data_IF_639672808023
#
_entry.id   IF_639672808023
#
_cell.length_a   1.000
_cell.length_b   1.000
_cell.length_c   1.000
_cell.angle_alpha   90.00
_cell.angle_beta   90.00
_cell.angle_gamma   90.00
#
_symmetry.space_group_name_H-M   'P 1'
#
loop_
_entity.id
_entity.type
_entity.pdbx_description
1 polymer ?
#
# COMPACT_ATOMS: atom_id res chain seq x y z
N UNK A 1 -17.32 -16.81 12.16
CA UNK A 1 -16.26 -17.40 11.51
C UNK A 1 -16.39 -19.24 11.22
N UNK A 2 -16.06 -20.03 10.72
CA UNK A 2 -16.15 -21.48 10.88
C UNK A 2 -14.57 -21.87 11.33
N UNK A 3 -13.96 -20.91 12.47
CA UNK A 3 -12.63 -21.73 12.80
C UNK A 3 -12.66 -22.76 14.01
N UNK A 4 -11.80 -23.28 14.65
CA UNK A 4 -11.64 -23.88 15.26
C UNK A 4 -12.57 -23.42 16.98
N UNK A 5 -12.82 -22.80 16.85
CA UNK A 5 -13.45 -21.65 18.19
C UNK A 5 -12.63 -21.87 19.64
N UNK A 6 -13.46 -21.69 20.18
CA UNK A 6 -12.77 -21.30 21.72
C UNK A 6 -13.62 -22.55 22.60
N UNK A 7 -12.61 -22.81 23.62
CA UNK A 7 -13.37 -23.29 24.55
C UNK A 7 -13.67 -22.66 26.12
N UNK A 8 -14.41 -22.84 27.31
CA UNK A 8 -15.20 -21.81 27.99
C UNK A 8 -13.47 -21.22 28.71
N UNK A 9 -12.52 -21.81 28.92
CA UNK A 9 -11.55 -21.99 29.73
C UNK A 9 -10.49 -20.40 28.63
N UNK A 10 -10.75 -20.82 27.23
CA UNK A 10 -9.80 -20.45 26.44
C UNK A 10 -10.93 -18.87 26.14
N UNK A 11 -12.34 -18.66 26.49
CA UNK A 11 -12.34 -17.34 26.35
C UNK A 11 -12.22 -16.52 27.36
N UNK A 12 -12.18 -16.99 28.47
CA UNK A 12 -12.11 -16.37 29.67
C UNK A 12 -10.38 -16.18 30.37
N UNK A 13 -9.58 -16.62 29.08
CA UNK A 13 -8.26 -16.19 29.15
C UNK A 13 -7.83 -15.48 28.26
N UNK A 14 -8.69 -15.43 26.66
CA UNK A 14 -8.17 -14.54 25.91
C UNK A 14 -9.13 -13.29 25.62
N UNK A 15 -10.51 -13.72 25.64
CA UNK A 15 -11.71 -12.28 25.75
C UNK A 15 -11.62 -11.66 27.53
N UNK A 16 -11.17 -12.54 28.18
CA UNK A 16 -11.37 -12.12 29.80
C UNK A 16 -9.73 -11.58 30.05
N UNK A 17 -9.30 -10.98 29.75
CA UNK A 17 -7.46 -10.43 29.66
C UNK A 17 -7.46 -9.72 28.52
N UNK A 18 -6.68 -8.68 29.11
CA UNK A 18 -6.62 -7.61 27.78
C UNK A 18 -5.06 -8.03 27.16
N UNK A 19 -4.94 -7.38 26.45
CA UNK A 19 -3.14 -7.70 25.40
C UNK A 19 -2.80 -9.25 26.02
N UNK A 20 -3.70 -10.51 25.86
CA UNK A 20 -3.47 -11.44 26.06
C UNK A 20 -3.87 -11.72 24.77
N UNK A 21 -2.74 -12.63 23.59
CA UNK A 21 -2.86 -12.94 22.16
C UNK A 21 -3.09 -14.66 21.85
N UNK A 22 -4.10 -15.47 21.47
CA UNK A 22 -3.77 -16.47 22.01
C UNK A 22 -2.76 -16.88 20.42
N UNK A 23 -2.80 -15.76 19.12
CA UNK A 23 -2.22 -15.91 17.85
C UNK A 23 -0.61 -16.06 18.22
N UNK A 24 -0.14 -15.37 19.20
CA UNK A 24 1.54 -15.10 19.43
C UNK A 24 1.93 -16.10 20.36
N UNK A 25 0.68 -16.99 21.37
CA UNK A 25 1.11 -18.50 21.53
C UNK A 25 1.01 -19.34 20.85
N UNK A 26 0.56 -19.14 19.39
CA UNK A 26 0.43 -20.04 17.97
C UNK A 26 1.32 -20.27 17.30
N UNK A 27 2.08 -18.65 17.31
CA UNK A 27 3.53 -18.54 16.19
C UNK A 27 4.39 -19.29 17.03
N UNK A 28 4.40 -18.72 18.59
CA UNK A 28 5.58 -19.29 19.28
C UNK A 28 5.80 -20.69 19.25
N UNK A 29 5.02 -21.43 19.16
CA UNK A 29 4.70 -23.15 19.16
C UNK A 29 4.99 -23.65 17.99
N UNK A 30 5.18 -22.88 16.83
CA UNK A 30 6.16 -22.98 15.04
C UNK A 30 7.31 -22.91 15.34
N UNK A 31 7.93 -23.83 14.64
CA UNK A 31 9.30 -23.91 14.50
C UNK A 31 9.57 -23.77 12.79
N UNK A 32 10.97 -23.01 12.82
CA UNK A 32 11.85 -22.84 11.55
C UNK A 32 10.95 -22.17 10.17
N UNK A 33 10.67 -22.39 9.05
CA UNK A 33 10.03 -21.90 8.01
C UNK A 33 8.71 -21.68 7.93
N UNK A 34 7.69 -23.04 8.77
CA UNK A 34 6.33 -22.47 9.16
C UNK A 34 6.08 -21.66 10.21
N UNK A 35 7.20 -21.21 10.74
CA UNK A 35 6.70 -19.44 11.57
C UNK A 35 7.04 -18.45 10.62
N UNK A 36 7.84 -18.21 9.38
CA UNK A 36 8.53 -17.03 8.68
C UNK A 36 7.31 -17.29 7.62
N UNK A 37 6.20 -18.09 7.76
CA UNK A 37 5.26 -18.16 6.31
C UNK A 37 3.79 -18.05 7.07
N UNK A 38 4.09 -18.00 7.96
CA UNK A 38 2.70 -17.72 9.03
C UNK A 38 2.52 -16.03 9.01
N UNK A 39 1.64 -15.72 8.65
CA UNK A 39 1.29 -14.44 8.37
C UNK A 39 -0.22 -13.74 9.01
N UNK A 40 0.02 -14.49 10.37
CA UNK A 40 -0.86 -14.37 11.12
C UNK A 40 -1.03 -12.69 12.39
N UNK A 41 -2.22 -12.23 12.01
CA UNK A 41 -2.85 -11.02 12.49
C UNK A 41 -3.20 -11.02 13.87
N UNK A 42 -3.17 -10.34 15.05
CA UNK A 42 -3.83 -10.19 15.81
C UNK A 42 -2.70 -10.08 17.01
N UNK A 43 -1.54 -10.85 17.34
CA UNK A 43 0.14 -10.72 17.82
C UNK A 43 -0.16 -9.81 19.48
N UNK A 44 -1.19 -8.53 19.57
CA UNK A 44 -1.25 -8.02 20.29
C UNK A 44 -2.42 -8.46 21.45
N UNK A 45 -3.53 -8.83 20.51
CA UNK A 45 -4.29 -9.15 21.53
C UNK A 45 -5.08 -7.74 21.73
N UNK A 46 -5.40 -6.90 21.55
CA UNK A 46 -5.98 -6.02 21.54
C UNK A 46 -6.92 -5.28 21.17
N UNK A 47 -6.91 -5.54 19.32
CA UNK A 47 -7.48 -5.49 18.39
C UNK A 47 -9.04 -5.95 18.17
N UNK A 48 -9.48 -6.79 18.93
CA UNK A 48 -10.86 -7.09 19.60
C UNK A 48 -11.75 -5.70 20.02
N UNK A 49 -10.97 -5.44 21.62
CA UNK A 49 -11.83 -4.36 21.66
C UNK A 49 -11.80 -3.11 21.32
N UNK A 50 -11.23 -3.03 20.13
CA UNK A 50 -11.46 -2.04 19.35
C UNK A 50 -13.44 -2.01 18.75
N UNK A 51 -13.58 -3.05 18.89
CA UNK A 51 -15.21 -3.17 18.67
C UNK A 51 -16.18 -2.46 19.79
N UNK A 52 -15.79 -1.97 21.27
CA UNK A 52 -16.42 -0.99 22.00
C UNK A 52 -16.17 0.78 21.54
N UNK A 53 -15.56 0.69 20.37
CA UNK A 53 -15.83 2.05 19.94
C UNK A 53 -16.56 2.27 19.45
N UNK A 54 -17.59 1.93 18.24
CA UNK A 54 -18.80 2.02 17.91
C UNK A 54 -19.81 0.78 18.61
N UNK A 55 -19.40 -0.20 19.59
CA UNK A 55 -20.59 -1.03 20.19
C UNK A 55 -20.38 -0.46 21.35
N UNK A 56 -22.14 0.08 21.87
CA UNK A 56 -22.85 -0.08 23.20
C UNK A 56 -22.56 -1.68 24.26
N UNK A 57 -22.48 -2.48 23.48
CA UNK A 57 -22.33 -4.23 24.29
C UNK A 57 -21.72 -5.04 22.72
N UNK A 58 -20.98 -6.46 23.14
CA UNK A 58 -20.44 -6.84 22.33
C UNK A 58 -20.95 -8.23 23.31
N UNK A 59 -21.31 -9.26 21.90
CA UNK A 59 -21.75 -10.45 22.21
C UNK A 59 -21.13 -11.51 21.56
N UNK A 60 -20.10 -12.68 21.85
CA UNK A 60 -19.34 -13.50 21.01
C UNK A 60 -20.07 -14.73 21.97
N UNK A 61 -20.28 -15.29 20.60
CA UNK A 61 -20.91 -16.80 20.65
C UNK A 61 -20.04 -18.02 20.11
N UNK A 62 -19.27 -18.81 20.52
CA UNK A 62 -17.98 -19.30 20.38
C UNK A 62 -17.98 -20.91 20.57
N UNK A 63 -17.68 -22.10 19.66
CA UNK A 63 -17.67 -23.43 20.01
C UNK A 63 -16.45 -24.16 19.73
N UNK A 64 -15.40 -24.69 20.45
CA UNK A 64 -14.51 -25.36 20.14
C UNK A 64 -14.83 -26.68 19.04
N UNK A 65 -13.88 -27.17 18.71
CA UNK A 65 -14.07 -28.36 17.52
C UNK A 65 -14.00 -29.41 18.48
N UNK A 66 -13.72 -29.56 19.59
CA UNK A 66 -13.75 -30.93 20.74
C UNK A 66 -15.00 -30.90 21.22
N UNK A 67 -15.77 -29.47 21.20
CA UNK A 67 -16.62 -29.69 22.24
C UNK A 67 -18.04 -29.66 21.98
N UNK A 68 -18.79 -30.18 22.71
CA UNK A 68 -20.62 -30.26 22.11
C UNK A 68 -21.37 -29.19 22.61
N UNK A 69 -20.97 -28.14 23.73
CA UNK A 69 -21.90 -26.99 24.15
C UNK A 69 -20.93 -25.94 23.27
N UNK A 70 -21.58 -24.67 23.44
CA UNK A 70 -20.78 -23.15 23.23
C UNK A 70 -20.85 -22.29 24.08
N UNK A 71 -19.87 -21.40 24.14
CA UNK A 71 -19.98 -20.29 25.37
C UNK A 71 -20.29 -18.71 24.34
N UNK A 72 -21.09 -18.34 25.15
CA UNK A 72 -21.19 -16.75 24.78
C UNK A 72 -20.80 -15.92 26.05
N UNK A 73 -19.71 -15.37 25.65
CA UNK A 73 -19.33 -14.04 26.21
C UNK A 73 -20.01 -12.72 25.79
N UNK A 74 -20.40 -11.62 27.10
CA UNK A 74 -21.38 -10.57 26.95
C UNK A 74 -20.31 -9.48 27.73
N UNK A 75 -20.35 -8.44 27.12
CA UNK A 75 -19.31 -6.97 27.64
C UNK A 75 -20.14 -5.98 26.82
N UNK A 76 -20.10 -4.81 27.63
CA UNK A 76 -20.38 -3.50 27.42
C UNK A 76 -18.89 -2.71 27.39
N UNK A 77 -18.07 -3.32 27.73
CA UNK A 77 -16.61 -2.58 27.76
C UNK A 77 -16.23 -2.46 29.53
N UNK A 78 -17.46 -2.54 30.27
CA UNK A 78 -16.96 -1.20 31.34
C UNK A 78 -15.88 -2.51 32.77
N UNK A 79 -15.42 -3.49 31.77
CA UNK A 79 -14.75 -4.21 32.88
C UNK A 79 -15.16 -5.14 33.62
N UNK A 80 -16.38 -5.93 33.52
CA UNK A 80 -16.65 -6.90 33.60
C UNK A 80 -17.28 -7.52 32.31
N UNK A 81 -17.55 -8.77 32.48
CA UNK A 81 -18.23 -9.40 31.26
C UNK A 81 -19.32 -10.59 31.92
N UNK A 82 -19.81 -11.49 31.41
CA UNK A 82 -20.97 -12.78 31.86
C UNK A 82 -20.51 -13.83 30.97
N UNK A 83 -20.87 -14.70 31.13
CA UNK A 83 -20.20 -16.66 30.28
C UNK A 83 -21.82 -17.02 30.96
N UNK A 84 -21.94 -17.76 29.57
CA UNK A 84 -22.96 -18.28 29.51
C UNK A 84 -22.78 -19.95 28.71
N UNK A 85 -23.05 -20.71 28.88
CA UNK A 85 -22.86 -22.12 28.07
C UNK A 85 -24.41 -22.20 27.35
N UNK A 86 -24.03 -22.62 26.10
CA UNK A 86 -25.19 -22.14 24.63
C UNK A 86 -25.19 -23.29 23.64
N UNK A 87 -26.12 -23.70 22.99
CA UNK A 87 -26.66 -24.42 22.27
C UNK A 87 -25.58 -23.78 20.92
N UNK A 88 -24.69 -24.39 20.33
CA UNK A 88 -24.08 -24.10 19.29
C UNK A 88 -24.02 -25.14 18.15
N UNK A 89 -24.76 -25.14 16.98
CA UNK A 89 -24.42 -26.27 16.24
C UNK A 89 -22.95 -26.54 15.56
N UNK A 90 -22.44 -25.30 14.97
CA UNK A 90 -21.32 -25.88 13.92
C UNK A 90 -20.30 -25.07 15.21
N UNK A 91 -19.39 -25.30 15.04
CA UNK A 91 -18.04 -24.80 15.68
C UNK A 91 -17.54 -23.48 14.75
N UNK A 92 -16.35 -22.66 15.56
CA UNK A 92 -16.43 -21.24 15.21
C UNK A 92 -16.67 -20.40 16.00
N UNK A 93 -16.68 -19.10 15.59
CA UNK A 93 -16.88 -17.94 16.34
C UNK A 93 -17.96 -16.77 15.10
N UNK A 94 -18.70 -16.25 16.53
CA UNK A 94 -20.05 -14.72 16.10
C UNK A 94 -19.47 -14.22 16.83
N UNK A 95 -19.51 -12.91 16.43
CA UNK A 95 -19.19 -11.55 17.28
C UNK A 95 -20.75 -10.78 16.52
N UNK A 96 -21.02 -10.33 17.71
CA UNK A 96 -22.34 -9.60 17.78
C UNK A 96 -21.91 -8.03 18.35
N UNK A 97 -22.35 -7.26 17.31
CA UNK A 97 -21.87 -5.77 18.04
C UNK A 97 -23.19 -5.11 18.14
N UNK A 98 -23.80 -5.14 19.48
CA UNK A 98 -25.16 -3.88 19.41
C UNK A 98 -24.52 -2.29 19.29
N UNK A 99 -24.65 -1.85 17.71
CA UNK A 99 -23.96 -0.24 17.58
C UNK A 99 -24.47 0.94 18.72
N UNK A 100 -23.74 1.73 18.67
CA UNK A 100 -24.16 2.96 19.81
C UNK A 100 -25.05 4.26 18.90
N UNK A 101 -25.71 4.60 19.86
CA UNK A 101 -26.30 5.78 18.87
C UNK A 101 -25.54 6.43 17.98
N UNK A 102 -25.84 6.17 17.11
CA UNK A 102 -25.26 7.44 15.81
C UNK A 102 -24.14 7.12 15.03
N UNK A 103 -23.74 5.56 15.10
CA UNK A 103 -22.64 4.94 14.43
C UNK A 103 -23.36 3.69 13.08
N UNK A 104 -24.49 4.29 12.95
CA UNK A 104 -25.56 3.39 11.80
C UNK A 104 -24.72 3.24 10.21
N UNK A 105 -23.88 4.13 10.26
CA UNK A 105 -23.05 4.04 9.13
C UNK A 105 -22.24 2.86 9.10
N UNK A 106 -22.64 1.76 10.01
CA UNK A 106 -21.67 0.32 10.03
C UNK A 106 -22.72 -0.79 9.85
N UNK A 107 -23.89 -0.31 9.55
CA UNK A 107 -25.10 -1.20 8.85
C UNK A 107 -25.28 -1.10 7.49
N UNK A 108 -24.75 -0.45 6.96
CA UNK A 108 -24.61 0.06 5.71
C UNK A 108 -23.83 -0.81 5.01
N UNK A 109 -23.76 -2.03 3.64
CA UNK A 109 -23.22 -2.66 3.12
C UNK A 109 -22.62 -2.40 2.72
N UNK A 110 -22.68 -1.27 1.46
CA UNK A 110 -21.69 -0.55 0.69
C UNK A 110 -20.18 0.04 1.35
N UNK A 111 -20.87 0.99 2.63
CA UNK A 111 -19.34 0.65 3.63
C UNK A 111 -18.27 0.25 4.47
N UNK A 112 -19.22 -1.20 4.47
CA UNK A 112 -18.35 -2.02 5.24
C UNK A 112 -18.04 -2.95 3.62
N UNK A 113 -18.08 -2.93 2.68
CA UNK A 113 -17.38 -3.43 1.14
C UNK A 113 -16.36 -2.46 1.15
N UNK A 114 -15.84 -1.00 1.24
CA UNK A 114 -15.50 0.11 0.94
C UNK A 114 -14.10 -0.17 2.45
N UNK A 115 -14.79 -0.41 3.68
CA UNK A 115 -13.48 -0.32 4.69
C UNK A 115 -12.72 -2.17 4.28
N UNK A 116 -13.54 -2.80 4.38
CA UNK A 116 -12.56 -4.14 3.55
C UNK A 116 -11.64 -4.42 2.54
N UNK A 117 -12.05 -3.03 1.36
CA UNK A 117 -11.46 -3.24 0.39
C UNK A 117 -10.39 -1.97 0.68
N UNK A 118 -10.45 -1.25 1.69
CA UNK A 118 -9.25 -0.15 2.19
C UNK A 118 -8.43 -1.03 2.79
N UNK A 119 -8.83 -1.79 3.75
CA UNK A 119 -8.11 -1.69 5.01
C UNK A 119 -7.50 -3.50 5.49
N UNK A 120 -8.54 -4.45 4.37
CA UNK A 120 -8.05 -5.83 4.84
C UNK A 120 -7.96 -6.60 3.42
N UNK A 121 -7.89 -5.36 2.26
CA UNK A 121 -8.05 -6.43 0.90
C UNK A 121 -6.99 -7.41 0.56
N UNK A 122 -5.80 -7.37 1.39
CA UNK A 122 -4.84 -8.20 1.13
C UNK A 122 -5.12 -9.69 2.05
N UNK A 123 -5.29 -9.21 3.28
CA UNK A 123 -5.34 -10.76 4.55
C UNK A 123 -5.63 -11.94 2.96
N UNK A 124 -4.84 -12.77 4.06
CA UNK A 124 -5.10 -14.29 3.47
C UNK A 124 -6.17 -14.52 3.95
N UNK A 125 -7.05 -14.61 4.55
CA UNK A 125 -8.56 -15.20 4.76
C UNK A 125 -9.89 -14.02 4.30
N UNK A 126 -10.40 -15.04 3.28
CA UNK A 126 -11.59 -14.44 2.93
C UNK A 126 -12.63 -14.23 3.67
N UNK A 127 -12.83 -12.62 2.96
CA UNK A 127 -13.94 -12.09 3.95
C UNK A 127 -15.54 -12.23 3.29
N UNK A 128 -16.38 -12.97 3.22
CA UNK A 128 -17.45 -12.96 2.80
C UNK A 128 -18.49 -12.18 3.28
N UNK A 129 -19.47 -11.63 2.43
CA UNK A 129 -20.40 -10.49 2.85
C UNK A 129 -21.96 -11.28 1.72
N UNK A 130 -22.98 -10.98 2.42
CA UNK A 130 -24.41 -11.56 1.45
C UNK A 130 -24.25 -10.51 -0.10
N UNK A 131 -24.79 -11.38 -0.64
CA UNK A 131 -24.75 -10.28 -2.13
C UNK A 131 -25.53 -9.49 -2.31
N UNK A 132 -25.40 -8.67 -3.14
CA UNK A 132 -26.61 -7.20 -3.15
C UNK A 132 -27.48 -7.82 -3.99
N UNK A 133 -28.80 -7.90 -3.81
CA UNK A 133 -29.48 -8.29 -4.78
C UNK A 133 -30.12 -6.82 -5.77
N UNK A 134 -30.46 -7.71 -7.05
CA UNK A 134 -31.26 -6.23 -7.62
C UNK A 134 -32.49 -6.54 -7.20
N UNK A 135 -33.00 -5.45 -7.43
CA UNK A 135 -34.82 -5.19 -7.15
C UNK A 135 -35.53 -6.21 -7.63
N UNK A 136 -34.91 -7.04 -8.92
CA UNK A 136 -35.88 -8.18 -9.59
C UNK A 136 -35.88 -9.04 -8.37
N UNK A 137 -34.64 -9.73 -8.55
CA UNK A 137 -33.95 -10.72 -7.73
C UNK A 137 -34.85 -10.87 -6.25
N UNK A 138 -34.70 -9.74 -5.58
CA UNK A 138 -35.91 -9.10 -4.10
C UNK A 138 -37.21 -10.02 -4.70
N UNK A 139 -37.66 -9.04 -5.66
CA UNK A 139 -38.94 -9.54 -5.64
C UNK A 139 -39.34 -10.85 -6.40
N UNK A 140 -38.41 -11.76 -6.61
CA UNK A 140 -38.53 -13.12 -7.28
C UNK A 140 -38.48 -14.29 -6.26
N UNK A 141 -37.73 -13.47 -4.84
CA UNK A 141 -37.68 -13.95 -3.98
C UNK A 141 -36.35 -15.14 -3.72
N UNK A 142 -35.30 -14.65 -4.79
CA UNK A 142 -33.89 -15.51 -4.33
C UNK A 142 -33.32 -15.01 -2.83
N UNK A 143 -33.05 -16.14 -2.47
CA UNK A 143 -32.13 -15.79 -1.36
C UNK A 143 -30.19 -15.01 -1.49
N UNK A 144 -30.06 -14.14 -0.84
CA UNK A 144 -28.78 -13.25 -1.59
C UNK A 144 -27.40 -14.91 -1.30
N UNK A 145 -27.04 -15.32 -1.87
CA UNK A 145 -25.29 -15.93 -1.92
C UNK A 145 -24.33 -15.49 -1.12
N UNK A 146 -23.50 -15.97 -1.29
CA UNK A 146 -22.34 -15.18 -0.53
C UNK A 146 -21.30 -14.94 -1.36
N UNK A 147 -20.40 -13.66 -1.56
CA UNK A 147 -19.86 -13.46 -1.95
C UNK A 147 -18.09 -13.04 -1.43
N UNK A 148 -17.26 -13.42 -1.92
CA UNK A 148 -15.73 -12.76 -1.53
C UNK A 148 -15.68 -11.45 -1.95
N UNK A 149 -15.19 -10.58 -0.48
CA UNK A 149 -15.45 -9.12 -1.13
C UNK A 149 -14.12 -8.64 -0.89
N UNK A 150 -13.07 -9.48 -0.59
CA UNK A 150 -11.55 -8.90 -0.70
C UNK A 150 -11.02 -10.12 -1.44
N UNK A 151 -9.55 -9.49 -1.88
CA UNK A 151 -8.98 -10.19 -2.91
C UNK A 151 -8.03 -11.43 -2.59
N UNK A 152 -7.69 -11.38 -1.30
CA UNK A 152 -6.93 -12.04 -0.50
C UNK A 152 -5.46 -12.17 -1.39
N UNK A 153 -5.00 -13.09 -1.55
CA UNK A 153 -3.28 -13.28 -1.89
C UNK A 153 -2.86 -12.14 -2.58
N UNK A 154 -2.45 -10.84 -2.22
CA UNK A 154 -1.83 -9.51 -2.93
C UNK A 154 -1.01 -10.39 -4.30
N UNK A 155 -1.12 -8.96 -5.10
CA UNK A 155 -0.30 -9.24 -6.59
C UNK A 155 0.78 -9.46 -6.61
N UNK A 156 1.47 -8.82 -5.40
CA UNK A 156 3.09 -8.12 -4.91
C UNK A 156 3.75 -9.68 -4.48
N UNK A 157 3.18 -10.49 -3.63
CA UNK A 157 3.31 -11.72 -3.51
C UNK A 157 4.09 -12.89 -4.12
N UNK A 158 3.04 -12.66 -5.22
CA UNK A 158 3.07 -13.75 -6.43
C UNK A 158 4.50 -13.77 -7.44
N UNK A 159 4.79 -14.46 -7.73
CA UNK A 159 5.97 -14.82 -8.68
C UNK A 159 5.72 -13.99 -10.23
N UNK A 160 7.00 -12.97 -10.35
CA UNK A 160 6.78 -12.11 -11.41
C UNK A 160 6.41 -12.69 -12.72
N UNK A 161 7.09 -14.53 -12.79
CA UNK A 161 6.68 -14.99 -14.04
C UNK A 161 5.00 -15.48 -14.48
N UNK A 162 4.41 -15.10 -12.80
CA UNK A 162 3.17 -15.24 -13.00
C UNK A 162 1.62 -14.56 -13.53
N UNK A 163 2.75 -12.74 -13.62
CA UNK A 163 2.15 -11.89 -13.59
C UNK A 163 1.70 -11.52 -14.59
N UNK A 164 1.07 -11.33 -15.37
CA UNK A 164 0.95 -10.14 -16.93
C UNK A 164 1.01 -9.45 -16.98
N UNK A 165 1.30 -8.48 -18.08
CA UNK A 165 1.42 -6.82 -17.74
C UNK A 165 0.22 -6.12 -17.75
N UNK A 166 -1.18 -6.91 -17.94
CA UNK A 166 -2.62 -6.09 -17.53
C UNK A 166 -3.18 -6.65 -16.14
N UNK A 167 -2.51 -7.74 -15.43
CA UNK A 167 -2.20 -7.60 -13.78
C UNK A 167 -1.72 -6.60 -13.25
N UNK A 168 -0.39 -6.13 -13.88
CA UNK A 168 -0.07 -5.34 -13.40
C UNK A 168 -0.90 -3.92 -13.42
N UNK A 169 -1.30 -4.01 -14.82
CA UNK A 169 -1.96 -2.01 -14.96
C UNK A 169 -3.57 -2.54 -14.40
N UNK A 170 -3.88 -3.90 -14.22
CA UNK A 170 -5.09 -3.44 -13.14
C UNK A 170 -5.15 -3.42 -12.13
N UNK A 171 -4.28 -3.70 -11.13
CA UNK A 171 -3.70 -3.30 -9.90
C UNK A 171 -3.45 -1.97 -9.27
N UNK A 172 -2.97 -1.61 -10.50
CA UNK A 172 -2.62 -0.06 -10.71
C UNK A 172 -3.61 0.75 -10.22
N UNK A 173 -4.55 0.62 -11.64
CA UNK A 173 -5.72 1.25 -11.56
C UNK A 173 -6.48 1.14 -10.41
N UNK A 174 -6.44 0.00 -9.85
CA UNK A 174 -7.39 -0.28 -8.39
C UNK A 174 -6.55 0.37 -7.27
N UNK A 175 -5.17 0.25 -7.24
CA UNK A 175 -4.53 0.57 -6.13
C UNK A 175 -4.24 2.55 -5.92
N UNK A 176 -3.86 2.61 -6.90
CA UNK A 176 -3.90 4.11 -7.07
C UNK A 176 -4.90 5.18 -7.49
N UNK A 177 -5.98 4.76 -7.82
CA UNK A 177 -7.71 5.12 -7.74
C UNK A 177 -7.12 6.10 -9.30
N UNK A 178 -6.63 4.96 -10.56
CA UNK A 178 -6.45 5.62 -11.41
C UNK A 178 -7.15 5.07 -12.67
N UNK A 179 -7.52 5.96 -13.65
CA UNK A 179 -7.93 5.22 -14.52
C UNK A 179 -7.23 4.69 -15.71
N UNK A 180 -6.18 5.50 -16.36
CA UNK A 180 -5.42 5.31 -17.14
C UNK A 180 -4.25 3.92 -16.81
N UNK A 181 -3.85 3.54 -17.70
CA UNK A 181 -2.15 2.57 -17.51
C UNK A 181 -1.23 3.35 -17.28
N UNK A 182 -0.54 2.19 -16.38
CA UNK A 182 0.47 3.38 -15.91
C UNK A 182 1.98 3.39 -17.05
N UNK A 183 2.63 4.27 -16.78
CA UNK A 183 3.95 4.88 -17.83
C UNK A 183 4.36 3.37 -17.84
N UNK A 184 5.33 2.90 -16.72
CA UNK A 184 6.13 1.74 -16.51
C UNK A 184 5.88 1.35 -14.76
N UNK A 185 6.61 0.02 -14.61
CA UNK A 185 6.55 -0.24 -12.95
C UNK A 185 7.69 -0.88 -12.92
N UNK A 186 8.04 -1.35 -11.62
CA UNK A 186 9.42 -1.97 -11.37
C UNK A 186 8.29 -2.87 -9.54
N UNK A 187 8.71 -4.13 -9.97
CA UNK A 187 8.36 -4.89 -8.82
C UNK A 187 9.75 -5.49 -8.48
N UNK A 188 10.33 -5.46 -6.95
CA UNK A 188 10.75 -6.19 -6.31
C UNK A 188 11.10 -6.93 -5.39
N UNK A 189 11.48 -8.23 -5.23
CA UNK A 189 11.65 -8.81 -3.76
C UNK A 189 12.61 -8.54 -3.19
N UNK A 190 13.17 -8.09 -2.11
CA UNK A 190 14.58 -8.03 -1.46
C UNK A 190 14.40 -8.85 0.01
N UNK A 191 15.06 -9.76 -0.33
CA UNK A 191 15.74 -10.82 0.41
C UNK A 191 16.90 -10.39 1.56
N UNK A 192 16.91 -11.39 2.65
CA UNK A 192 18.78 -10.76 3.38
C UNK A 192 18.55 -10.51 5.03
N UNK A 193 19.10 -9.25 4.84
CA UNK A 193 19.05 -8.57 6.38
C UNK A 193 17.99 -7.71 6.45
N UNK A 194 16.78 -7.81 5.05
CA UNK A 194 15.74 -6.95 5.38
C UNK A 194 15.13 -7.21 4.23
N UNK A 195 13.56 -7.80 4.43
CA UNK A 195 12.88 -8.89 3.72
C UNK A 195 12.06 -7.46 3.52
N UNK A 196 11.11 -7.48 1.78
CA UNK A 196 10.56 -6.39 1.91
C UNK A 196 10.11 -6.10 0.59
N UNK A 197 8.73 -6.44 0.06
CA UNK A 197 8.42 -5.86 -1.45
C UNK A 197 8.05 -4.89 -2.07
N UNK A 198 8.24 -4.70 -3.03
CA UNK A 198 8.17 -3.07 -3.83
C UNK A 198 7.47 -3.54 -4.74
N UNK A 199 6.56 -2.82 -5.17
CA UNK A 199 5.68 -2.63 -5.95
C UNK A 199 5.44 -1.21 -6.29
N UNK A 200 6.43 -0.33 -7.45
CA UNK A 200 6.43 0.80 -7.70
C UNK A 200 6.00 0.75 -9.19
N UNK A 201 4.86 2.41 -9.35
CA UNK A 201 4.62 2.98 -10.41
C UNK A 201 4.77 3.72 -11.23
N UNK A 202 5.35 4.17 -12.37
CA UNK A 202 5.17 5.69 -12.37
C UNK A 202 3.94 5.89 -13.45
N UNK A 203 2.71 6.97 -12.95
CA UNK A 203 1.86 7.69 -13.63
C UNK A 203 2.08 7.50 -15.22
N UNK A 204 1.01 7.59 -16.21
CA UNK A 204 1.32 8.33 -17.29
C UNK A 204 1.02 9.61 -17.39
N UNK A 205 0.26 10.58 -16.43
CA UNK A 205 -0.09 11.81 -16.39
C UNK A 205 0.43 12.00 -15.18
N UNK A 206 0.65 13.75 -14.97
CA UNK A 206 0.42 14.12 -13.54
C UNK A 206 -0.79 14.65 -12.74
N UNK A 207 -0.37 13.99 -11.79
CA UNK A 207 -1.82 14.31 -11.03
C UNK A 207 -2.24 16.06 -11.07
N UNK A 208 -3.29 16.61 -10.79
CA UNK A 208 -3.16 18.17 -10.88
C UNK A 208 -2.93 19.05 -9.88
N UNK A 209 -2.93 18.44 -8.97
CA UNK A 209 -2.04 18.62 -7.53
C UNK A 209 -0.36 18.34 -7.42
N UNK A 210 0.45 17.79 -7.59
CA UNK A 210 1.45 17.55 -8.03
C UNK A 210 2.21 18.85 -7.58
N UNK A 211 1.84 20.00 -8.06
CA UNK A 211 2.57 20.82 -7.65
C UNK A 211 1.90 22.30 -6.64
N UNK A 212 1.27 21.57 -6.10
CA UNK A 212 0.01 21.80 -4.98
C UNK A 212 1.61 21.96 -3.42
N UNK A 213 2.35 22.94 -3.21
CA UNK A 213 2.95 22.99 -1.73
C UNK A 213 2.34 22.05 -0.48
N UNK A 214 1.03 22.00 -0.61
CA UNK A 214 -0.61 21.55 0.58
C UNK A 214 -0.57 20.20 0.40
N UNK A 215 -0.32 19.59 -1.22
CA UNK A 215 -1.12 18.52 -1.81
C UNK A 215 -0.31 17.19 -0.86
N UNK A 216 -1.35 16.64 -0.64
CA UNK A 216 -1.31 15.20 0.24
C UNK A 216 -0.53 14.73 -1.28
N UNK A 217 0.68 14.19 -0.69
CA UNK A 217 1.57 12.96 -1.06
C UNK A 217 0.77 12.02 -1.04
N UNK A 218 0.12 11.78 -2.19
CA UNK A 218 -0.80 10.49 -1.80
C UNK A 218 -0.09 9.48 -3.38
N UNK A 219 1.02 8.91 -2.57
CA UNK A 219 1.91 7.81 -3.44
C UNK A 219 2.05 6.27 -3.28
N UNK A 220 2.68 6.34 -2.31
CA UNK A 220 3.40 4.89 -1.85
C UNK A 220 2.23 4.40 -0.76
N UNK A 221 1.71 3.12 -0.64
CA UNK A 221 1.31 2.88 0.46
C UNK A 221 2.21 1.52 1.03
N UNK A 222 2.05 2.05 2.32
CA UNK A 222 2.81 0.92 3.57
C UNK A 222 1.75 -0.44 4.05
N UNK A 223 2.87 -1.52 3.78
CA UNK A 223 2.05 -1.90 4.58
C UNK A 223 2.87 -3.34 5.35
N UNK A 224 2.95 -3.68 6.07
CA UNK A 224 3.61 -4.78 6.78
C UNK A 224 3.08 -6.11 7.12
N UNK A 225 3.67 -7.05 6.46
CA UNK A 225 3.06 -8.62 6.85
C UNK A 225 1.72 -8.39 6.03
N UNK A 226 1.69 -7.42 4.87
CA UNK A 226 0.20 -7.79 4.10
C UNK A 226 -0.99 -6.83 4.97
N UNK A 227 -0.44 -6.16 6.00
CA UNK A 227 -1.39 -5.65 7.07
C UNK A 227 -1.28 -4.05 6.39
N UNK A 228 -2.09 -3.56 5.92
CA UNK A 228 -2.32 -1.83 5.65
C UNK A 228 -2.06 -1.01 6.77
N UNK A 229 -0.93 0.15 6.46
CA UNK A 229 -0.46 1.12 7.87
C UNK A 229 -0.76 1.89 7.44
N UNK A 230 -0.73 2.72 6.09
CA UNK A 230 -0.95 4.08 5.95
C UNK A 230 -0.80 4.25 4.13
N UNK A 231 -1.26 4.78 3.97
CA UNK A 231 -1.38 5.22 2.72
C UNK A 231 -0.67 6.54 1.76
N UNK A 232 0.17 7.18 2.74
CA UNK A 232 1.06 8.33 2.38
C UNK A 232 2.09 8.19 3.08
N UNK A 233 3.43 7.77 2.47
CA UNK A 233 4.68 7.42 3.24
C UNK A 233 5.72 8.25 2.65
N UNK A 234 5.39 9.66 3.19
CA UNK A 234 6.30 10.83 2.81
C UNK A 234 7.96 10.25 3.54
N UNK A 235 7.94 9.41 4.21
CA UNK A 235 9.30 8.68 4.92
C UNK A 235 9.94 7.84 3.86
N UNK A 236 8.71 7.10 2.91
CA UNK A 236 9.63 5.93 2.05
C UNK A 236 9.97 6.61 0.44
N UNK A 237 9.33 7.79 -0.01
CA UNK A 237 9.76 8.29 -0.78
C UNK A 237 10.29 9.99 -0.96
N UNK A 238 11.40 10.39 -1.27
CA UNK A 238 11.89 11.86 -1.44
C UNK A 238 10.66 12.66 -2.01
N UNK A 239 10.57 13.77 -1.88
CA UNK A 239 10.04 14.68 -2.58
C UNK A 239 9.68 14.92 -3.47
N UNK A 240 10.96 15.06 -4.16
CA UNK A 240 11.50 14.56 -5.70
C UNK A 240 10.94 13.73 -6.92
N UNK A 241 10.26 12.64 -5.99
CA UNK A 241 9.64 11.24 -6.21
C UNK A 241 7.99 11.67 -5.96
N UNK A 242 7.59 12.02 -5.70
CA UNK A 242 6.19 12.58 -4.66
C UNK A 242 5.25 12.03 -6.53
N UNK A 243 5.64 11.36 -7.31
CA UNK A 243 5.07 11.03 -8.56
C UNK A 243 5.00 9.78 -8.90
N UNK A 244 6.05 8.96 -7.39
CA UNK A 244 6.06 7.49 -7.49
C UNK A 244 4.94 7.09 -7.07
N UNK A 245 3.99 6.21 -7.71
CA UNK A 245 2.87 5.70 -6.26
C UNK A 245 3.33 3.70 -6.57
N UNK A 246 2.06 3.49 -5.57
CA UNK A 246 2.53 1.92 -5.35
C UNK A 246 2.59 1.53 -3.95
N UNK A 247 3.19 0.48 -4.40
CA UNK A 247 3.31 -0.36 -1.97
C UNK A 247 4.43 -0.78 -2.09
N UNK A 248 4.78 -0.87 -0.21
CA UNK A 248 5.70 -0.92 -0.50
C UNK A 248 5.13 -2.72 0.98
N UNK A 249 5.64 -3.27 1.14
CA UNK A 249 5.45 -4.55 2.43
C UNK A 249 6.75 -5.37 3.09
N UNK A 250 6.59 -4.60 4.26
CA UNK A 250 8.23 -5.23 4.87
C UNK A 250 7.22 -6.11 6.13
N UNK A 251 8.33 -7.30 5.61
CA UNK A 251 8.39 -8.67 6.95
C UNK A 251 8.82 -7.93 8.46
N UNK A 252 9.69 -7.04 8.31
CA UNK A 252 10.56 -6.85 9.14
C UNK A 252 9.95 -5.39 9.60
N UNK A 253 9.65 -4.84 9.65
CA UNK A 253 9.07 -3.57 10.13
C UNK A 253 8.24 -3.78 11.25
N UNK A 254 8.91 -3.55 12.55
CA UNK A 254 8.14 -4.01 13.95
C UNK A 254 6.42 -3.03 14.01
N UNK A 255 5.68 -3.85 14.05
CA UNK A 255 3.69 -3.43 14.03
C UNK A 255 4.31 -3.37 15.70
N UNK A 256 3.93 -2.20 15.80
CA UNK A 256 3.42 -1.56 17.44
C UNK A 256 2.10 -1.44 17.20
N UNK A 257 1.33 -1.79 19.16
CA UNK A 257 0.12 -1.78 19.04
C UNK A 257 -1.03 -0.49 18.51
N UNK A 258 -0.09 0.49 18.35
CA UNK A 258 -1.01 2.11 17.80
C UNK A 258 -0.87 2.08 16.00
N UNK A 259 0.03 0.84 15.81
CA UNK A 259 0.03 1.02 13.59
C UNK A 259 1.26 2.28 13.65
N UNK A 260 1.81 3.25 15.00
CA UNK A 260 2.36 4.08 14.23
C UNK A 260 3.85 3.73 13.93
N UNK A 261 4.10 4.56 13.18
CA UNK A 261 5.65 3.75 12.50
C UNK A 261 6.41 4.66 13.34
N UNK A 262 7.68 4.32 14.08
CA UNK A 262 8.48 4.83 14.67
C UNK A 262 8.81 6.13 14.24
N UNK A 263 9.25 7.03 14.69
CA UNK A 263 9.91 8.48 14.51
C UNK A 263 11.03 8.33 13.15
N UNK A 264 11.91 7.58 13.86
CA UNK A 264 12.94 7.01 13.55
C UNK A 264 13.88 5.32 13.28
N UNK A 265 13.35 4.55 12.12
CA UNK A 265 13.55 3.90 12.26
C UNK A 265 14.94 3.35 10.70
N UNK A 266 16.06 3.24 11.30
CA UNK A 266 17.33 2.68 10.34
C UNK A 266 16.22 1.60 8.91
N UNK A 267 15.43 1.01 9.21
CA UNK A 267 15.04 0.08 8.94
C UNK A 267 14.10 0.79 7.43
N UNK A 268 13.46 1.88 7.84
CA UNK A 268 12.83 2.99 6.78
C UNK A 268 13.92 3.33 5.76
N UNK A 269 14.91 3.97 6.44
CA UNK A 269 15.95 4.67 5.61
C UNK A 269 16.53 3.80 4.49
N UNK A 270 17.06 2.52 5.13
CA UNK A 270 17.39 1.63 3.78
C UNK A 270 16.15 1.11 3.05
N UNK A 271 14.62 0.68 3.30
CA UNK A 271 14.08 0.49 2.60
C UNK A 271 13.46 1.94 1.54
N UNK A 272 13.63 2.59 1.74
CA UNK A 272 13.45 4.20 0.70
C UNK A 272 14.65 4.50 0.14
N UNK A 273 16.83 4.13 1.09
CA UNK A 273 17.38 4.31 -0.12
C UNK A 273 17.11 3.09 -1.34
N UNK A 274 16.60 1.85 -1.09
CA UNK A 274 16.63 0.72 -2.11
C UNK A 274 15.50 1.26 -3.16
N UNK A 275 14.02 1.41 -2.65
CA UNK A 275 13.17 1.92 -3.66
C UNK A 275 13.74 3.32 -4.77
N UNK A 276 14.30 4.12 -4.10
CA UNK A 276 15.11 5.20 -4.74
C UNK A 276 15.88 5.01 -6.17
N UNK A 277 16.58 3.89 -5.44
CA UNK A 277 17.43 3.21 -6.29
C UNK A 277 17.24 2.58 -7.28
N UNK A 278 16.23 1.78 -7.50
CA UNK A 278 15.40 1.08 -7.84
C UNK A 278 14.46 2.02 -9.46
N UNK A 279 13.66 3.25 -8.96
CA UNK A 279 13.12 3.77 -9.79
C UNK A 279 14.32 4.83 -10.54
N UNK A 280 15.29 4.94 -9.76
CA UNK A 280 16.18 5.73 -10.23
C UNK A 280 16.84 4.72 -11.64
N UNK A 281 16.89 3.59 -11.41
CA UNK A 281 17.19 2.60 -12.23
C UNK A 281 16.18 2.48 -13.49
N UNK A 282 15.25 2.37 -12.78
CA UNK A 282 14.10 2.15 -14.19
C UNK A 282 13.97 3.42 -15.50
N UNK A 283 13.90 4.40 -14.61
CA UNK A 283 14.41 6.15 -15.31
C UNK A 283 15.39 5.94 -16.03
N UNK A 284 16.40 5.60 -15.64
CA UNK A 284 18.16 5.31 -16.83
C UNK A 284 17.84 3.74 -17.75
N UNK A 285 16.72 3.15 -17.42
CA UNK A 285 16.30 2.17 -18.75
C UNK A 285 15.63 2.52 -19.66
N UNK A 286 14.39 3.32 -19.42
CA UNK A 286 13.05 4.00 -19.69
C UNK A 286 14.17 5.57 -20.71
N UNK A 287 15.29 5.35 -19.85
CA UNK A 287 15.75 7.28 -20.99
C UNK A 287 17.23 6.46 -21.84
N UNK A 288 17.46 4.78 -21.92
CA UNK A 288 17.90 4.62 -23.00
C UNK A 288 17.67 3.67 -24.03
N UNK A 289 15.90 3.61 -23.97
CA UNK A 289 15.45 2.60 -24.56
C UNK A 289 14.85 3.26 -25.82
N UNK A 290 15.72 2.74 -27.24
CA UNK A 290 15.55 3.08 -28.23
C UNK A 290 14.74 2.68 -28.79
N UNK A 291 14.19 1.31 -28.75
CA UNK A 291 12.89 0.84 -28.56
C UNK A 291 11.04 1.85 -28.50
N UNK A 292 11.43 2.55 -27.82
CA UNK A 292 10.17 2.94 -27.04
C UNK A 292 10.57 4.26 -26.30
N UNK A 293 11.74 5.37 -27.50
CA UNK A 293 11.73 6.72 -26.85
C UNK A 293 11.26 7.89 -26.36
N UNK A 294 9.65 7.57 -26.89
CA UNK A 294 8.38 8.82 -26.46
C UNK A 294 8.02 8.52 -25.15
N UNK A 295 8.43 7.12 -24.59
CA UNK A 295 7.97 6.47 -23.03
C UNK A 295 9.29 7.64 -21.96
N UNK A 296 9.90 7.71 -22.37
CA UNK A 296 10.83 8.97 -21.62
C UNK A 296 10.34 10.05 -21.66
N UNK A 297 10.45 10.70 -22.70
CA UNK A 297 9.71 12.30 -23.31
C UNK A 297 8.56 12.35 -22.43
N UNK A 298 7.46 11.66 -22.58
CA UNK A 298 5.96 11.53 -21.48
C UNK A 298 6.80 11.36 -20.50
N UNK A 299 7.22 11.11 -20.33
CA UNK A 299 7.59 10.75 -18.45
C UNK A 299 8.39 12.66 -18.08
N UNK A 300 9.10 12.60 -18.67
CA UNK A 300 9.91 13.76 -18.95
C UNK A 300 9.10 15.32 -19.07
N UNK A 301 7.85 15.16 -19.73
CA UNK A 301 7.00 15.97 -20.01
C UNK A 301 6.38 16.51 -18.73
N UNK A 302 6.18 15.65 -18.16
CA UNK A 302 4.98 15.55 -16.89
C UNK A 302 5.36 15.67 -15.64
N UNK A 303 6.81 15.12 -15.63
CA UNK A 303 7.82 14.90 -13.85
C UNK A 303 8.69 15.59 -14.07
N UNK A 304 9.52 16.09 -15.30
CA UNK A 304 10.88 16.20 -14.88
C UNK A 304 11.07 17.26 -14.28
N UNK A 305 9.88 18.42 -14.08
CA UNK A 305 10.24 19.59 -12.91
C UNK A 305 10.24 18.91 -12.06
N UNK A 306 9.38 18.06 -11.18
CA UNK A 306 9.80 17.50 -10.16
C UNK A 306 11.10 16.88 -9.62
N UNK A 307 11.51 15.82 -10.85
CA UNK A 307 12.53 15.40 -10.76
C UNK A 307 13.66 16.17 -10.87
N UNK A 308 13.90 17.14 -11.39
CA UNK A 308 14.91 18.28 -10.81
C UNK A 308 15.37 19.10 -9.53
N UNK A 309 13.89 18.60 -8.46
CA UNK A 309 14.34 19.29 -7.14
C UNK A 309 15.33 18.36 -6.77
N UNK A 310 15.62 17.08 -6.58
CA UNK A 310 16.28 16.26 -6.73
C UNK A 310 17.72 16.14 -6.88
N UNK A 311 18.35 17.02 -7.49
CA UNK A 311 19.75 17.83 -7.43
C UNK A 311 20.09 18.61 -6.13
N UNK A 312 18.79 19.14 -6.01
CA UNK A 312 19.04 19.76 -4.40
C UNK A 312 19.32 18.79 -3.19
N UNK A 313 18.05 17.79 -3.32
CA UNK A 313 16.99 17.44 -1.93
C UNK A 313 18.18 16.06 -1.72
N UNK A 314 18.69 15.77 -3.06
CA UNK A 314 19.32 14.52 -2.97
C UNK A 314 20.82 14.47 -3.67
N UNK A 315 21.89 14.41 -2.85
CA UNK A 315 23.29 14.59 -2.35
C UNK A 315 23.80 13.44 -2.80
N UNK A 316 23.60 12.33 -2.38
CA UNK A 316 24.02 10.74 -2.73
C UNK A 316 24.17 10.37 -4.30
N UNK A 317 21.97 10.78 -4.89
CA UNK A 317 21.96 10.89 -6.19
C UNK A 317 21.79 11.03 -7.36
N UNK A 318 22.67 12.53 -6.53
CA UNK A 318 22.95 13.86 -7.41
C UNK A 318 23.43 13.66 -9.21
N UNK A 319 24.86 12.68 -9.62
CA UNK A 319 25.18 12.62 -10.71
C UNK A 319 24.10 11.38 -11.07
N UNK A 320 23.51 10.60 -10.65
CA UNK A 320 22.54 10.14 -11.29
C UNK A 320 21.35 10.68 -11.94
N UNK A 321 21.05 11.61 -10.89
CA UNK A 321 19.73 12.72 -11.51
C UNK A 321 19.97 13.42 -12.68
N UNK A 322 21.40 13.87 -12.71
CA UNK A 322 21.79 14.95 -13.77
C UNK A 322 21.68 13.91 -14.56
N UNK A 323 22.18 12.97 -15.20
CA UNK A 323 22.04 12.19 -16.13
C UNK A 323 20.52 11.76 -16.76
N UNK A 324 19.81 11.96 -15.58
CA UNK A 324 18.01 12.11 -16.68
C UNK A 324 17.49 13.06 -16.66
N UNK A 325 18.39 14.71 -16.35
CA UNK A 325 17.31 15.54 -17.08
C UNK A 325 18.15 15.75 -18.63
N UNK A 326 16.82 16.75 -18.87
CA UNK A 326 16.45 16.97 -20.42
C UNK A 326 16.63 18.35 -20.66
N UNK A 327 17.12 19.37 -21.69
CA UNK A 327 17.10 20.30 -21.70
C UNK A 327 16.52 21.01 -22.82
N UNK A 328 16.20 22.26 -23.02
CA UNK A 328 16.25 22.82 -24.56
C UNK A 328 17.68 23.49 -25.45
N UNK A 329 17.81 23.41 -25.88
CA UNK A 329 19.38 23.98 -26.76
C UNK A 329 18.90 24.56 -27.85
N UNK A 330 19.84 25.22 -27.89
CA UNK A 330 20.16 26.25 -29.49
C UNK A 330 19.84 25.74 -30.78
N UNK A 331 20.27 24.52 -30.36
CA UNK A 331 20.20 23.40 -32.10
C UNK A 331 19.30 22.71 -31.97
N UNK A 332 18.20 22.46 -31.52
CA UNK A 332 16.82 22.31 -31.45
C UNK A 332 16.00 23.08 -31.57
N UNK A 333 14.96 23.26 -32.74
CA UNK A 333 14.08 24.29 -33.08
C UNK A 333 12.68 23.75 -32.04
N UNK A 334 12.92 22.49 -31.54
CA UNK A 334 11.82 22.07 -30.70
C UNK A 334 11.18 23.03 -29.87
N UNK A 335 10.39 23.26 -29.31
CA UNK A 335 10.06 23.86 -27.35
C UNK A 335 9.71 22.73 -26.55
N UNK A 336 9.81 21.38 -27.26
CA UNK A 336 10.20 20.55 -25.60
C UNK A 336 11.28 20.22 -25.60
N UNK A 337 12.15 19.73 -23.80
CA UNK A 337 13.42 19.41 -23.60
C UNK A 337 13.63 18.18 -24.07
N UNK A 338 14.45 18.04 -25.03
CA UNK A 338 15.18 16.34 -25.38
C UNK A 338 16.48 16.46 -24.84
N UNK A 339 17.00 17.35 -24.61
CA UNK A 339 18.51 16.85 -25.03
C UNK A 339 19.52 16.94 -23.62
N UNK A 340 20.12 15.30 -23.31
CA UNK A 340 20.45 15.32 -22.32
C UNK A 340 21.85 16.53 -22.25
N UNK A 341 22.58 16.17 -20.91
CA UNK A 341 23.50 16.68 -20.83
C UNK A 341 25.20 15.94 -21.38
N UNK A 342 24.94 14.52 -20.91
CA UNK A 342 25.27 13.76 -21.98
C UNK A 342 25.86 13.80 -23.42
N UNK A 343 24.83 14.44 -24.31
CA UNK A 343 24.49 14.58 -25.37
C UNK A 343 24.98 16.20 -25.61
N UNK A 344 24.82 16.61 -24.97
CA UNK A 344 25.46 17.70 -25.18
C UNK A 344 26.99 18.17 -24.99
N UNK A 345 27.48 17.25 -24.11
CA UNK A 345 29.12 17.11 -23.51
C UNK A 345 29.80 16.42 -24.70
N UNK A 346 29.07 15.78 -25.66
CA UNK A 346 29.25 14.76 -26.65
C UNK A 346 29.21 15.72 -28.09
N UNK A 347 28.70 16.65 -28.32
CA UNK A 347 28.93 17.35 -29.22
C UNK A 347 29.65 18.83 -28.94
N UNK A 348 29.93 19.25 -27.96
CA UNK A 348 31.37 20.39 -27.43
C UNK A 348 32.27 20.55 -28.46
N UNK A 349 32.37 21.88 -28.95
CA UNK A 349 33.63 22.37 -29.93
C UNK A 349 34.84 22.10 -29.15
N UNK A 350 36.02 21.71 -29.87
CA UNK A 350 37.58 21.40 -29.67
C UNK A 350 37.95 22.83 -28.63
N UNK A 351 38.18 22.02 -27.56
CA UNK A 351 38.39 23.37 -26.39
C UNK A 351 37.67 23.83 -25.29
N UNK A 352 36.03 23.73 -25.57
CA UNK A 352 35.28 23.85 -24.78
C UNK A 352 35.24 23.09 -23.56
N UNK A 353 35.24 23.68 -22.21
CA UNK A 353 35.15 23.08 -21.36
C UNK A 353 34.16 22.97 -20.07
N UNK A 354 33.56 23.41 -20.78
CA UNK A 354 32.13 24.24 -19.93
C UNK A 354 30.79 24.10 -20.98
N UNK A 355 29.70 23.42 -20.27
CA UNK A 355 28.95 23.98 -20.36
C UNK A 355 28.11 25.22 -20.03
N UNK A 356 27.39 25.79 -21.29
CA UNK A 356 26.96 27.30 -21.03
C UNK A 356 25.05 27.07 -21.01
N UNK A 357 24.54 28.21 -20.72
CA UNK A 357 23.41 27.71 -20.15
C UNK A 357 22.95 29.47 -20.12
N UNK A 358 21.49 29.49 -20.33
CA UNK A 358 20.30 30.86 -20.01
C UNK A 358 19.60 30.28 -19.06
N UNK A 359 19.25 30.86 -18.38
CA UNK A 359 17.86 30.91 -17.39
C UNK A 359 16.84 31.92 -18.01
N UNK A 360 15.49 31.57 -18.53
CA UNK A 360 14.70 32.05 -18.74
C UNK A 360 13.11 31.45 -18.31
N UNK A 361 12.05 31.99 -18.19
CA UNK A 361 10.51 31.67 -18.04
C UNK A 361 10.19 30.90 -19.04
N UNK A 362 10.68 31.20 -20.66
CA UNK A 362 10.30 31.13 -21.80
C UNK A 362 11.69 30.52 -22.95
N UNK A 363 11.37 29.84 -23.56
CA UNK A 363 12.14 29.88 -24.79
C UNK A 363 12.42 30.97 -25.51
N UNK A 364 11.59 31.92 -25.78
CA UNK A 364 11.36 33.10 -26.83
C UNK A 364 12.40 34.30 -25.55
N UNK A 365 12.34 34.21 -24.24
CA UNK A 365 13.04 35.31 -23.50
C UNK A 365 14.52 34.68 -23.52
N UNK A 366 14.51 33.28 -23.60
CA UNK A 366 16.37 32.94 -23.74
C UNK A 366 16.87 33.49 -24.87
N UNK A 367 16.09 33.38 -26.21
CA UNK A 367 16.22 33.56 -27.47
C UNK A 367 16.46 34.70 -27.61
N UNK A 368 15.74 35.69 -27.29
CA UNK A 368 15.83 37.12 -26.96
C UNK A 368 16.70 37.92 -26.00
N UNK A 369 17.36 37.32 -25.24
CA UNK A 369 18.81 37.67 -24.26
C UNK A 369 19.35 38.09 -24.85
N UNK A 370 20.36 39.12 -24.59
CA UNK A 370 20.91 39.93 -24.76
C UNK A 370 22.70 39.20 -24.09
N UNK A 371 22.39 38.02 -23.85
CA UNK A 371 23.74 37.46 -23.10
C UNK A 371 23.63 36.04 -24.37
#
# INVERSE_FOLDING_TARGET
DSGIGMTREQVIDRLGTIAKSGTRAFLDSLSGDEKKDAHLIGQFGVGFYSAFIVAEKVVVDTRHGGETAGVRWTSDGGGEYTLEEISKDKRGTEVVLHLREGEDEFLDDWRLRHLVRTYSDHIAFPIMMREQLSEEDEKEGKEAGWEQVNRGAPLWTQPKSEISAEDYAEFYKHACHDYEDPLTWTHNKVEGSQEYTNLLYIPKRAPYDLFDPNGKAHGVKLYVQRVFIMDDAEKLMPRYMRFVKGIIDSNDLPLNVSREILQSNQLLDKIRAGSVKKVLGLLESMAKDDEEPEKYKTFWNEFGQVLKEGIVEDHENQAKIAKLLRFKTTKDESADPGVSLDEYIARMAEGQDKIYYITADTLAEAKHSPH
#
